data_IF_365555618027
#
_entry.id   IF_365555618027
#
_cell.length_a   1.000
_cell.length_b   1.000
_cell.length_c   1.000
_cell.angle_alpha   90.00
_cell.angle_beta   90.00
_cell.angle_gamma   90.00
#
_symmetry.space_group_name_H-M   'P 1'
#
loop_
_entity.id
_entity.type
_entity.pdbx_description
1 polymer ?
#
# COMPACT_ATOMS: atom_id res chain seq x y z
N UNK A 1 24.47 -6.36 -7.65
CA UNK A 1 23.54 -5.06 -7.84
C UNK A 1 24.59 -3.87 -7.94
N UNK A 2 24.19 -3.53 -8.88
CA UNK A 2 25.71 -2.01 -8.80
C UNK A 2 24.84 -1.22 -7.35
N UNK A 3 25.72 -0.57 -6.54
CA UNK A 3 25.42 0.37 -5.75
C UNK A 3 24.55 -0.12 -4.59
N UNK A 4 24.04 -1.08 -4.42
CA UNK A 4 23.77 -1.66 -3.25
C UNK A 4 24.27 -1.84 -1.85
N UNK A 5 23.68 -1.58 -0.57
CA UNK A 5 24.79 -1.71 0.33
C UNK A 5 23.31 -2.75 1.35
N UNK A 6 24.34 -3.60 2.00
CA UNK A 6 23.45 -4.69 3.08
C UNK A 6 22.98 -3.89 4.38
N UNK A 7 22.31 -3.85 4.96
CA UNK A 7 22.01 -3.09 6.03
C UNK A 7 20.67 -3.74 7.05
N UNK A 8 20.90 -3.93 8.39
CA UNK A 8 19.67 -4.29 8.62
C UNK A 8 19.10 -5.80 8.40
N UNK A 9 19.94 -6.43 7.65
CA UNK A 9 19.46 -7.48 6.96
C UNK A 9 18.92 -6.75 5.53
N UNK A 10 18.88 -6.05 4.91
CA UNK A 10 18.07 -5.08 4.02
C UNK A 10 18.83 -4.97 2.85
N UNK A 11 18.81 -5.14 1.74
CA UNK A 11 19.20 -4.42 0.58
C UNK A 11 18.83 -3.11 -0.08
N UNK A 12 19.38 -1.95 0.15
CA UNK A 12 19.38 -0.43 -0.25
C UNK A 12 20.29 0.01 -0.69
N UNK A 13 19.53 0.73 -2.07
CA UNK A 13 20.78 1.39 -2.93
C UNK A 13 21.06 2.52 -1.80
N UNK A 14 22.80 2.86 -2.86
CA UNK A 14 23.32 3.73 -1.65
C UNK A 14 22.07 5.27 -2.04
N UNK A 15 21.35 5.60 -2.70
CA UNK A 15 20.41 7.05 -3.47
C UNK A 15 19.29 6.96 -2.41
N UNK A 16 18.89 5.63 -1.27
CA UNK A 16 18.17 5.86 -0.97
C UNK A 16 18.33 6.79 0.25
N UNK A 17 17.07 7.53 0.53
CA UNK A 17 16.89 8.52 1.53
C UNK A 17 15.94 8.04 3.03
N UNK A 18 16.53 7.39 3.70
CA UNK A 18 15.60 6.76 4.78
C UNK A 18 15.79 7.67 6.27
N UNK A 19 14.36 8.24 6.60
CA UNK A 19 14.69 8.70 8.20
C UNK A 19 14.90 7.84 9.14
N UNK A 20 15.94 6.98 9.14
CA UNK A 20 16.08 5.77 10.40
C UNK A 20 15.68 5.73 12.04
N UNK A 21 15.49 7.57 12.11
CA UNK A 21 15.15 7.33 13.54
C UNK A 21 13.35 7.26 13.76
N UNK A 22 13.01 7.13 12.62
CA UNK A 22 11.25 7.20 12.44
C UNK A 22 11.01 5.86 11.89
N UNK A 23 11.91 4.86 11.43
CA UNK A 23 11.56 3.86 11.01
C UNK A 23 11.43 2.43 11.56
N UNK A 24 10.67 1.63 11.84
CA UNK A 24 11.10 0.22 12.40
C UNK A 24 10.67 -0.85 10.72
N UNK A 25 11.82 -1.69 10.22
CA UNK A 25 11.82 -2.24 9.40
C UNK A 25 12.66 -3.42 9.67
N UNK A 26 11.80 -4.55 8.99
CA UNK A 26 12.18 -6.06 9.22
C UNK A 26 13.42 -6.73 8.14
N UNK A 27 13.31 -7.39 7.66
CA UNK A 27 14.51 -8.52 7.00
C UNK A 27 14.10 -8.34 5.35
N UNK A 28 15.42 -8.55 4.89
CA UNK A 28 15.04 -8.90 3.27
C UNK A 28 14.27 -8.19 2.33
N UNK A 29 14.28 -7.26 3.16
CA UNK A 29 13.41 -5.86 1.58
C UNK A 29 14.37 -5.51 1.08
N UNK A 30 13.95 -5.39 0.02
CA UNK A 30 14.97 -4.72 -1.13
C UNK A 30 14.24 -2.85 -1.30
N UNK A 31 15.39 -1.79 -1.73
CA UNK A 31 15.13 -0.56 -1.58
C UNK A 31 15.52 0.23 -2.40
N UNK A 32 15.04 0.68 -3.52
CA UNK A 32 15.69 1.01 -5.02
C UNK A 32 15.95 2.00 -5.07
N UNK A 33 16.72 2.65 -6.15
CA UNK A 33 16.77 4.08 -6.31
C UNK A 33 16.14 5.19 -5.85
N UNK A 34 16.89 6.27 -4.95
CA UNK A 34 15.84 7.49 -4.92
C UNK A 34 14.47 7.67 -4.23
N UNK A 35 14.71 6.25 -3.85
CA UNK A 35 13.22 5.63 -2.49
C UNK A 35 13.55 6.83 -1.50
N UNK A 36 12.54 7.00 -0.79
CA UNK A 36 12.01 8.22 0.28
C UNK A 36 11.21 7.38 1.35
N UNK A 37 12.17 7.32 2.14
CA UNK A 37 11.06 6.32 3.36
C UNK A 37 11.13 7.32 4.57
N UNK A 38 9.71 8.35 5.38
CA UNK A 38 10.37 8.84 6.48
C UNK A 38 9.69 10.48 5.94
N UNK A 39 9.66 11.34 4.93
CA UNK A 39 9.48 12.33 4.86
C UNK A 39 8.34 12.45 5.14
N UNK A 40 8.09 13.97 5.51
CA UNK A 40 6.88 14.80 6.25
C UNK A 40 5.29 14.50 5.60
N UNK A 41 4.01 14.12 6.58
CA UNK A 41 3.45 13.72 5.86
C UNK A 41 2.59 15.30 5.20
N UNK A 42 1.77 15.05 3.91
CA UNK A 42 1.42 15.94 3.38
C UNK A 42 0.19 16.32 3.64
N UNK A 43 -0.15 17.08 4.74
CA UNK A 43 -0.99 17.49 5.64
C UNK A 43 -0.82 19.00 6.01
N UNK A 44 -1.42 19.87 5.78
CA UNK A 44 -0.93 21.46 5.65
C UNK A 44 -0.83 21.77 7.37
N UNK A 45 -1.69 20.92 7.99
CA UNK A 45 -1.27 20.75 9.67
C UNK A 45 -0.96 20.30 10.45
N UNK A 46 -0.31 18.92 9.65
CA UNK A 46 0.71 18.04 10.28
C UNK A 46 2.05 18.53 10.91
N UNK A 47 1.96 17.96 12.40
CA UNK A 47 3.43 17.95 13.01
C UNK A 47 4.54 16.71 12.69
N UNK A 48 4.04 15.63 11.26
CA UNK A 48 4.73 14.60 11.15
C UNK A 48 5.33 14.09 12.19
N UNK A 49 4.44 13.24 13.10
CA UNK A 49 4.92 12.66 14.24
C UNK A 49 4.28 11.31 14.62
N UNK A 50 5.12 10.46 14.68
CA UNK A 50 5.12 8.67 14.78
C UNK A 50 6.04 8.25 14.09
N UNK A 51 5.77 7.49 13.43
CA UNK A 51 7.04 5.85 13.14
C UNK A 51 6.29 5.50 12.03
N UNK A 52 7.18 4.74 10.72
CA UNK A 52 7.07 3.76 9.94
C UNK A 52 7.30 2.43 10.17
N UNK A 53 6.53 1.65 9.85
CA UNK A 53 6.40 0.32 10.40
C UNK A 53 6.72 -0.84 8.95
N UNK A 54 7.30 -1.57 8.67
CA UNK A 54 7.95 -1.98 7.38
C UNK A 54 8.65 -3.33 7.52
N UNK A 55 7.60 -4.25 7.47
CA UNK A 55 7.79 -5.98 7.55
C UNK A 55 8.88 -6.44 6.95
N UNK A 56 8.71 -7.51 6.32
CA UNK A 56 9.38 -8.41 5.82
C UNK A 56 9.22 -8.96 4.16
N UNK A 57 10.08 -9.15 3.26
CA UNK A 57 10.52 -9.18 1.72
C UNK A 57 9.88 -8.28 0.93
N UNK A 58 10.33 -6.73 1.32
CA UNK A 58 9.33 -6.07 0.15
C UNK A 58 10.08 -5.50 -0.58
N UNK A 59 9.63 -5.45 -1.91
CA UNK A 59 10.73 -4.52 -2.97
C UNK A 59 9.86 -2.98 -2.80
N UNK A 60 10.72 -2.31 -2.84
CA UNK A 60 10.41 -1.16 -3.70
C UNK A 60 11.29 -0.70 -4.67
N UNK A 61 10.38 -0.09 -5.70
CA UNK A 61 11.60 0.32 -6.37
C UNK A 61 11.68 1.63 -6.83
N UNK A 62 12.20 2.36 -7.97
CA UNK A 62 13.05 3.22 -8.02
C UNK A 62 11.83 4.79 -7.31
N UNK A 63 12.48 5.67 -6.93
CA UNK A 63 11.63 7.04 -6.95
C UNK A 63 10.28 6.52 -6.17
N UNK A 64 10.32 5.85 -4.73
CA UNK A 64 8.76 5.33 -4.11
C UNK A 64 9.03 6.31 -2.98
N UNK A 65 7.90 6.71 -2.69
CA UNK A 65 7.82 7.48 -1.77
C UNK A 65 6.98 7.10 -0.79
N UNK A 66 7.39 7.39 0.87
CA UNK A 66 6.38 6.70 1.95
C UNK A 66 6.62 8.24 3.05
N UNK A 67 5.38 8.26 3.12
CA UNK A 67 5.21 9.54 3.89
C UNK A 67 5.16 9.11 5.75
N UNK A 68 6.01 9.99 6.82
CA UNK A 68 5.52 9.93 8.01
C UNK A 68 3.65 9.81 8.33
N UNK A 69 3.51 9.32 9.70
CA UNK A 69 1.72 9.80 9.98
C UNK A 69 1.58 10.91 10.57
N UNK A 70 0.49 11.31 10.46
CA UNK A 70 0.36 12.94 11.07
C UNK A 70 0.34 13.49 12.89
N UNK A 71 0.23 12.29 13.53
CA UNK A 71 0.20 12.13 14.85
C UNK A 71 1.20 11.04 15.46
N UNK A 72 1.46 11.19 16.60
CA UNK A 72 2.38 10.62 17.30
C UNK A 72 1.79 9.12 17.37
N UNK A 73 0.70 9.12 17.77
CA UNK A 73 0.48 7.60 17.79
C UNK A 73 -0.04 6.48 16.69
N UNK A 74 -0.18 7.32 15.77
CA UNK A 74 -0.53 7.05 14.33
C UNK A 74 0.71 6.04 13.60
N UNK A 75 0.41 5.55 12.77
CA UNK A 75 1.70 4.71 11.90
C UNK A 75 1.36 4.61 10.80
N UNK A 76 1.83 4.76 9.13
CA UNK A 76 2.18 4.16 8.39
C UNK A 76 2.98 2.97 8.55
N UNK A 77 2.02 1.73 7.92
CA UNK A 77 2.03 0.54 7.90
C UNK A 77 2.41 -0.32 6.81
N UNK A 78 3.60 -1.00 6.14
CA UNK A 78 3.61 -1.77 5.37
C UNK A 78 4.45 -3.39 5.91
N UNK A 79 3.31 -4.17 5.65
CA UNK A 79 3.16 -5.91 5.89
C UNK A 79 4.21 -6.52 4.99
N UNK A 80 4.25 -7.53 4.96
CA UNK A 80 5.38 -8.42 4.23
C UNK A 80 4.62 -8.79 2.91
N UNK A 81 6.67 -9.15 1.90
CA UNK A 81 5.78 -9.59 0.91
C UNK A 81 5.28 -8.73 -0.33
N UNK A 82 5.08 -7.43 -0.41
CA UNK A 82 4.60 -6.92 -1.08
C UNK A 82 5.68 -6.20 -2.47
N UNK A 83 5.16 -5.95 -3.46
CA UNK A 83 5.56 -5.44 -4.61
C UNK A 83 5.37 -3.90 -4.97
N UNK A 84 5.89 -2.24 -4.75
CA UNK A 84 5.91 -1.64 -4.82
C UNK A 84 6.52 -0.96 -5.93
N UNK A 85 6.11 -1.06 -7.10
CA UNK A 85 6.80 -0.26 -8.21
C UNK A 85 7.18 1.03 -8.07
N UNK A 86 7.70 1.88 -9.16
CA UNK A 86 8.52 3.14 -9.36
C UNK A 86 7.67 4.13 -9.00
N UNK A 87 7.87 4.94 -8.66
CA UNK A 87 7.24 6.44 -8.55
C UNK A 87 5.57 6.30 -7.95
N UNK A 88 5.65 5.77 -7.05
CA UNK A 88 4.39 4.75 -6.10
C UNK A 88 4.49 5.84 -5.10
N UNK A 89 3.20 6.65 -4.86
CA UNK A 89 3.30 7.81 -2.79
C UNK A 89 2.25 6.56 -2.21
N UNK A 90 2.58 6.64 -1.22
CA UNK A 90 2.25 6.09 0.01
C UNK A 90 2.04 7.21 0.90
N UNK A 91 0.99 7.70 0.76
CA UNK A 91 0.81 9.25 2.19
C UNK A 91 0.63 8.73 3.60
N UNK A 92 0.48 9.67 4.14
CA UNK A 92 0.25 9.50 5.56
C UNK A 92 -0.81 8.17 6.35
N UNK A 93 -0.25 7.61 7.55
CA UNK A 93 -1.36 7.03 8.13
C UNK A 93 -1.70 5.75 7.18
N UNK A 94 -1.34 5.66 6.13
CA UNK A 94 -1.36 4.11 5.28
C UNK A 94 -1.43 2.93 5.67
N UNK A 95 -2.07 1.87 5.18
CA UNK A 95 -1.91 0.73 6.29
C UNK A 95 -2.12 -0.53 4.79
N UNK A 96 -1.13 -0.95 4.82
CA UNK A 96 -0.88 -1.86 3.10
C UNK A 96 -0.39 -3.31 4.12
N UNK A 97 -1.58 -4.22 3.74
CA UNK A 97 -1.36 -5.57 4.54
C UNK A 97 -0.10 -6.39 3.65
N UNK A 98 -0.34 -7.26 3.34
CA UNK A 98 0.66 -8.40 2.70
C UNK A 98 0.16 -8.98 1.52
N UNK A 99 1.70 -9.39 0.66
CA UNK A 99 0.99 -9.66 -0.73
C UNK A 99 0.33 -8.57 -1.85
N UNK A 100 0.49 -7.34 -0.94
CA UNK A 100 0.02 -6.30 -2.19
C UNK A 100 1.17 -6.18 -3.04
N UNK A 101 0.73 -5.83 -4.48
CA UNK A 101 1.16 -5.37 -5.90
C UNK A 101 0.70 -3.81 -6.07
N UNK A 102 1.11 -2.85 -5.96
CA UNK A 102 0.84 -1.28 -6.23
C UNK A 102 1.74 -1.49 -7.75
N UNK A 103 1.24 -1.05 -8.84
CA UNK A 103 2.09 -0.70 -10.13
C UNK A 103 2.45 0.51 -10.02
N UNK A 104 3.21 1.09 -10.98
CA UNK A 104 4.13 2.15 -11.09
C UNK A 104 3.47 3.14 -11.20
N UNK A 105 3.75 4.45 -10.74
CA UNK A 105 3.16 5.90 -10.48
C UNK A 105 1.97 5.31 -9.82
N UNK A 106 0.92 4.37 -8.92
CA UNK A 106 0.24 4.41 -7.88
C UNK A 106 -0.04 5.79 -7.05
N UNK A 107 -1.03 6.16 -6.68
CA UNK A 107 -1.00 7.40 -5.54
C UNK A 107 -1.87 6.47 -4.49
N UNK A 108 -1.49 6.43 -3.38
CA UNK A 108 -2.46 6.07 -2.08
C UNK A 108 -3.03 7.61 -1.55
N UNK A 109 -3.70 8.32 -1.41
CA UNK A 109 -3.97 9.69 -0.04
C UNK A 109 -3.75 8.89 1.29
N UNK A 110 -3.97 9.60 2.04
CA UNK A 110 -3.38 9.58 3.30
C UNK A 110 -5.02 8.73 4.34
N UNK A 111 -4.69 7.57 4.86
CA UNK A 111 -5.34 7.11 5.98
C UNK A 111 -6.01 6.04 4.83
N UNK A 112 -5.39 5.57 3.32
CA UNK A 112 -5.89 4.41 3.14
C UNK A 112 -5.04 3.18 3.41
N UNK A 113 -6.22 1.91 3.08
CA UNK A 113 -6.36 0.58 3.45
C UNK A 113 -6.39 0.06 2.87
N UNK A 114 -5.09 -0.70 2.34
CA UNK A 114 -4.53 -1.71 1.54
C UNK A 114 -4.77 -3.21 1.77
N UNK A 115 -6.03 -3.80 1.29
CA UNK A 115 -5.95 -5.52 2.49
C UNK A 115 -5.12 -6.25 1.59
N UNK A 116 -5.00 -7.64 1.94
CA UNK A 116 -3.84 -8.52 1.58
C UNK A 116 -4.36 -9.10 0.35
N UNK A 117 -3.27 -9.19 -0.52
CA UNK A 117 -3.42 -9.76 -2.40
C UNK A 117 -4.19 -8.71 -2.68
N UNK A 118 -4.47 -7.41 -2.50
CA UNK A 118 -4.81 -6.22 -3.36
C UNK A 118 -3.89 -5.78 -4.34
N UNK A 119 -4.56 -5.67 -5.85
CA UNK A 119 -3.58 -5.79 -6.82
C UNK A 119 -4.28 -4.09 -7.85
N UNK A 120 -3.23 -2.61 -7.83
CA UNK A 120 -3.49 -2.02 -8.30
C UNK A 120 -2.27 -1.71 -9.61
N UNK A 121 -3.29 -1.38 -10.56
CA UNK A 121 -2.64 -1.23 -11.83
C UNK A 121 -1.79 0.50 -12.27
N UNK A 122 -1.30 0.64 -13.34
CA UNK A 122 -0.57 1.69 -13.20
C UNK A 122 -1.74 2.96 -13.15
N UNK A 123 -0.73 3.77 -12.65
CA UNK A 123 -1.41 5.25 -12.35
C UNK A 123 -2.67 5.14 -11.64
N UNK A 124 -3.38 3.99 -10.43
CA UNK A 124 -4.44 4.21 -9.89
C UNK A 124 -4.10 5.50 -9.10
N UNK A 125 -5.14 5.99 -8.88
CA UNK A 125 -5.14 7.19 -7.55
C UNK A 125 -5.96 6.61 -6.66
N UNK A 126 -6.13 6.59 -5.58
CA UNK A 126 -7.24 6.19 -4.35
C UNK A 126 -7.09 7.61 -3.54
N UNK A 127 -8.57 7.70 -3.42
CA UNK A 127 -8.86 8.90 -2.38
C UNK A 127 -8.58 8.07 -0.90
N UNK A 128 -8.09 9.61 0.07
CA UNK A 128 -7.89 9.54 1.22
C UNK A 128 -9.47 8.30 1.94
N UNK A 129 -8.82 8.33 3.04
CA UNK A 129 -9.93 6.89 4.16
C UNK A 129 -10.50 5.70 3.40
N UNK A 130 -9.95 5.63 2.13
CA UNK A 130 -10.37 4.46 0.80
C UNK A 130 -10.10 3.01 1.73
N UNK A 131 -10.95 2.01 2.08
CA UNK A 131 -10.69 0.66 1.81
C UNK A 131 -10.65 -0.01 0.59
N UNK A 132 -9.19 -0.68 0.17
CA UNK A 132 -8.78 -1.39 -1.18
C UNK A 132 -9.37 -3.11 -0.14
N UNK A 133 -10.55 -3.44 -0.98
CA UNK A 133 -10.70 -5.00 -0.19
C UNK A 133 -9.86 -6.04 -0.86
N UNK A 134 -9.65 -6.94 -0.17
CA UNK A 134 -8.51 -8.17 -0.06
C UNK A 134 -8.70 -8.72 -1.84
N UNK A 135 -7.55 -9.09 -2.31
CA UNK A 135 -7.37 -9.72 -3.62
C UNK A 135 -8.59 -8.95 -4.87
N UNK A 136 -8.83 -7.72 -4.51
CA UNK A 136 -9.57 -6.61 -5.34
C UNK A 136 -8.37 -6.71 -6.35
N UNK A 137 -8.73 -6.26 -7.60
CA UNK A 137 -8.09 -5.87 -8.69
C UNK A 137 -8.01 -4.70 -9.14
N UNK A 138 -7.71 -3.42 -9.20
CA UNK A 138 -7.88 -1.82 -9.59
C UNK A 138 -7.30 -2.01 -11.15
N UNK A 139 -7.80 -1.97 -12.19
CA UNK A 139 -7.26 -1.79 -13.44
C UNK A 139 -6.83 -0.47 -13.40
N UNK A 140 -5.72 -0.15 -14.56
CA UNK A 140 -5.14 0.79 -14.55
C UNK A 140 -5.63 2.09 -14.85
N UNK A 141 -4.92 3.20 -14.45
CA UNK A 141 -5.37 4.55 -14.83
C UNK A 141 -6.88 4.80 -14.33
N UNK A 142 -7.24 3.78 -13.08
CA UNK A 142 -8.82 4.46 -13.11
C UNK A 142 -8.56 5.27 -11.50
N UNK A 143 -9.62 5.60 -10.94
CA UNK A 143 -9.79 6.65 -9.53
C UNK A 143 -10.94 5.94 -9.04
N UNK A 144 -10.30 5.53 -7.67
CA UNK A 144 -11.11 5.25 -6.22
C UNK A 144 -11.67 6.75 -5.65
N UNK A 145 -12.77 6.91 -6.15
CA UNK A 145 -13.40 8.01 -4.90
C UNK A 145 -14.16 7.57 -3.65
N UNK A 146 -14.07 9.04 -2.98
CA UNK A 146 -14.88 8.84 -1.28
C UNK A 146 -15.92 7.99 -1.30
N UNK A 147 -17.23 7.42 -2.32
CA UNK A 147 -17.69 6.48 -2.04
C UNK A 147 -18.23 5.33 -2.41
N UNK A 148 -17.08 4.94 -2.94
CA UNK A 148 -16.82 3.82 -3.76
C UNK A 148 -16.40 2.84 -2.73
N UNK A 149 -16.77 1.75 -2.74
CA UNK A 149 -17.14 0.16 -1.72
C UNK A 149 -16.04 -0.68 -2.64
N UNK A 150 -14.74 -0.63 -2.34
CA UNK A 150 -13.81 -2.05 -2.95
C UNK A 150 -13.81 -3.17 -2.29
N UNK A 151 -15.02 -3.66 -2.47
CA UNK A 151 -15.15 -4.71 -1.85
C UNK A 151 -14.35 -6.08 -2.16
N UNK A 152 -13.57 -7.13 -1.66
CA UNK A 152 -12.87 -8.26 -1.89
C UNK A 152 -12.93 -8.85 -2.97
N UNK A 153 -11.92 -8.98 -3.51
CA UNK A 153 -12.04 -10.46 -4.79
C UNK A 153 -12.85 -10.26 -5.94
N UNK A 154 -12.75 -8.66 -6.22
CA UNK A 154 -13.65 -8.11 -7.86
C UNK A 154 -12.58 -6.99 -8.12
N UNK A 155 -12.75 -7.14 -9.78
CA UNK A 155 -12.46 -5.90 -10.22
C UNK A 155 -13.05 -5.32 -10.74
N UNK A 156 -12.00 -3.34 -10.37
CA UNK A 156 -12.52 -2.12 -10.72
C UNK A 156 -11.99 -1.27 -11.83
N UNK A 157 -12.08 -0.60 -12.43
CA UNK A 157 -12.22 0.12 -13.42
C UNK A 157 -12.72 1.19 -14.05
N UNK A 158 -11.99 2.69 -14.45
CA UNK A 158 -12.82 3.51 -15.33
C UNK A 158 -12.53 5.14 -13.93
N UNK A 159 -13.00 5.80 -14.68
CA UNK A 159 -12.89 7.05 -13.86
C UNK A 159 -13.94 7.91 -13.90
N UNK A 160 -14.84 7.80 -12.79
CA UNK A 160 -14.97 7.42 -11.49
C UNK A 160 -14.87 5.70 -12.14
N UNK A 161 -13.83 4.72 -11.34
CA UNK A 161 -13.88 3.27 -11.28
C UNK A 161 -15.52 2.95 -10.90
N UNK A 162 -15.45 1.67 -11.14
CA UNK A 162 -16.68 0.72 -11.05
C UNK A 162 -16.38 -0.43 -10.96
N UNK A 163 -17.19 -1.18 -10.06
CA UNK A 163 -17.28 -2.61 -9.74
C UNK A 163 -17.34 -2.93 -11.13
N UNK A 164 -16.50 -4.90 -11.41
CA UNK A 164 -16.73 -5.43 -12.84
C UNK A 164 -17.23 -6.52 -11.92
N UNK A 165 -16.47 -7.63 -13.07
CA UNK A 165 -16.49 -8.69 -12.76
C UNK A 165 -15.90 -9.65 -11.37
N UNK A 166 -16.11 -11.10 -10.71
CA UNK A 166 -15.02 -11.21 -9.79
C UNK A 166 -13.64 -11.59 -10.32
N UNK A 167 -12.88 -11.37 -9.74
CA UNK A 167 -11.40 -11.28 -9.75
C UNK A 167 -11.21 -13.23 -9.70
N UNK A 168 -11.52 -13.64 -10.67
CA UNK A 168 -11.50 -15.20 -10.72
C UNK A 168 -9.96 -15.60 -10.73
N UNK A 169 -9.48 -14.99 -11.64
CA UNK A 169 -7.31 -14.96 -11.34
C UNK A 169 -6.76 -14.69 -10.30
N UNK A 170 -6.87 -13.78 -9.99
CA UNK A 170 -6.56 -13.31 -8.77
C UNK A 170 -6.91 -14.40 -7.27
N UNK A 171 -7.97 -14.77 -7.31
CA UNK A 171 -8.56 -15.41 -6.79
C UNK A 171 -8.14 -16.89 -6.55
N UNK A 172 -7.66 -17.54 -7.63
CA UNK A 172 -7.04 -18.68 -8.30
C UNK A 172 -5.46 -18.81 -7.54
N UNK A 173 -5.04 -17.83 -8.40
CA UNK A 173 -3.53 -17.39 -8.18
C UNK A 173 -3.31 -17.49 -6.62
N UNK A 174 -4.06 -16.85 -5.88
CA UNK A 174 -3.77 -16.85 -4.15
C UNK A 174 -4.26 -18.07 -3.59
N UNK A 175 -5.26 -18.78 -4.24
CA UNK A 175 -5.43 -20.30 -3.26
C UNK A 175 -6.46 -19.84 -2.77
N UNK A 176 -7.81 -18.84 -2.99
CA UNK A 176 -8.56 -18.45 -2.19
C UNK A 176 -9.85 -18.59 -2.83
N UNK A 177 -10.46 -19.86 -1.85
CA UNK A 177 -11.77 -20.53 -2.13
C UNK A 177 -12.97 -19.70 -1.88
N UNK A 178 -14.21 -19.99 -1.19
CA UNK A 178 -15.63 -18.66 -0.99
C UNK A 178 -15.44 -18.92 0.03
N UNK A 179 -14.85 -19.59 1.15
CA UNK A 179 -15.53 -19.71 2.51
C UNK A 179 -14.18 -18.45 2.94
N UNK A 180 -12.72 -18.62 2.29
CA UNK A 180 -12.00 -17.71 2.80
C UNK A 180 -12.19 -16.47 1.99
N UNK A 181 -12.98 -15.83 0.58
CA UNK A 181 -13.23 -15.16 0.57
C UNK A 181 -14.56 -14.44 1.09
N UNK A 182 -15.58 -14.92 1.54
CA UNK A 182 -16.75 -14.62 3.09
C UNK A 182 -16.04 -14.07 3.96
N UNK A 183 -15.20 -14.51 4.03
CA UNK A 183 -14.37 -14.45 5.76
C UNK A 183 -14.27 -12.52 5.30
N UNK A 184 -12.60 -12.76 3.90
CA UNK A 184 -12.51 -11.37 3.94
C UNK A 184 -13.61 -10.10 3.65
N UNK A 185 -14.53 -10.77 3.01
CA UNK A 185 -15.81 -9.53 3.08
C UNK A 185 -16.23 -9.42 4.58
N UNK A 186 -16.57 -10.32 5.24
CA UNK A 186 -16.87 -9.68 6.40
C UNK A 186 -15.76 -8.86 7.68
N UNK A 187 -14.36 -9.17 7.54
CA UNK A 187 -13.57 -8.47 7.82
C UNK A 187 -13.48 -6.91 6.83
N UNK A 188 -13.70 -6.98 5.63
CA UNK A 188 -13.64 -5.39 5.00
C UNK A 188 -14.95 -4.74 5.70
N UNK A 189 -16.20 -5.77 6.09
CA UNK A 189 -17.10 -4.66 6.30
C UNK A 189 -16.68 -3.75 8.02
N UNK A 190 -16.17 -5.08 8.87
CA UNK A 190 -15.68 -4.41 10.07
C UNK A 190 -14.82 -3.17 10.16
N UNK A 191 -13.92 -3.19 9.13
CA UNK A 191 -12.70 -2.45 9.26
C UNK A 191 -13.57 -0.73 8.24
N UNK A 192 -15.14 -1.20 7.70
CA UNK A 192 -15.84 0.39 7.08
C UNK A 192 -16.31 0.84 8.61
N UNK A 193 -17.11 -0.17 9.42
CA UNK A 193 -17.62 0.34 10.24
C UNK A 193 -16.71 1.28 11.43
N UNK A 194 -15.45 0.74 11.70
CA UNK A 194 -14.33 1.29 12.52
C UNK A 194 -14.43 2.48 11.77
N UNK A 195 -13.89 2.70 11.20
CA UNK A 195 -13.83 4.35 9.90
C UNK A 195 -14.56 5.16 9.63
N UNK A 196 -16.21 4.88 10.02
CA UNK A 196 -17.58 5.66 9.39
C UNK A 196 -16.88 6.17 11.08
#
# INVERSE_FOLDING_TARGET
>A
MLNYIKKKNNLIHITAIINWKKISIGKNNIIGPYVVIGNFAQHPKSKSSGIIEIGNNNIFNEYVNIHLPTKNKKKTFIGNNNYIMNSTTIDHDCTIENNVVLSSNVILGGNVHVMNGAQLGIKVCVHQNQIIGSYSMIGMNSFITKKLKVIPGYKFYGKPAKRKTKNLIGLKKNKINNNNLKSEINRYKELILLND
#
